data_IF_375175672222
#
_entry.id   IF_375175672222
#
_cell.length_a   1.000
_cell.length_b   1.000
_cell.length_c   1.000
_cell.angle_alpha   90.00
_cell.angle_beta   90.00
_cell.angle_gamma   90.00
#
_symmetry.space_group_name_H-M   'P 1'
#
loop_
_entity.id
_entity.type
_entity.pdbx_description
1 polymer ?
#
# COMPACT_ATOMS: atom_id res chain seq x y z
N UNK A 1 -18.68 8.30 -7.41
CA UNK A 1 -18.93 8.67 -6.09
C UNK A 1 -17.95 9.77 -5.76
N UNK A 2 -17.99 11.23 -5.92
CA UNK A 2 -17.08 12.09 -6.07
C UNK A 2 -16.26 12.11 -4.82
N UNK A 3 -14.81 11.81 -5.00
CA UNK A 3 -13.59 11.91 -4.12
C UNK A 3 -13.88 12.98 -3.36
N UNK A 4 -14.08 14.19 -3.71
CA UNK A 4 -14.15 15.28 -2.66
C UNK A 4 -15.36 14.80 -1.50
N UNK A 5 -16.52 14.66 -1.19
CA UNK A 5 -17.39 13.78 -0.47
C UNK A 5 -16.50 13.42 0.75
N UNK A 6 -15.47 12.47 0.20
CA UNK A 6 -14.71 11.41 0.77
C UNK A 6 -13.92 11.99 1.78
N UNK A 7 -13.15 12.95 1.12
CA UNK A 7 -12.19 13.62 1.88
C UNK A 7 -12.46 14.54 3.93
N UNK A 8 -13.39 15.13 3.17
CA UNK A 8 -14.26 15.51 4.53
C UNK A 8 -14.80 14.77 5.63
N UNK A 9 -14.91 13.60 5.18
CA UNK A 9 -15.24 12.41 6.40
C UNK A 9 -14.07 12.32 6.65
N UNK A 10 -12.99 11.94 5.78
CA UNK A 10 -11.73 11.37 6.87
C UNK A 10 -10.74 12.30 8.00
N UNK A 11 -10.26 11.61 8.74
CA UNK A 11 -9.62 12.10 10.28
C UNK A 11 -8.48 13.09 9.84
N UNK A 12 -8.63 14.06 10.55
CA UNK A 12 -7.56 15.29 9.86
C UNK A 12 -6.31 14.61 10.19
N UNK A 13 -5.77 13.71 11.24
CA UNK A 13 -4.16 13.28 11.23
C UNK A 13 -4.33 12.33 10.08
N UNK A 14 -4.93 11.81 9.46
CA UNK A 14 -5.05 10.57 8.27
C UNK A 14 -4.52 11.65 7.38
N UNK A 15 -5.23 13.16 7.14
CA UNK A 15 -5.33 13.44 5.72
C UNK A 15 -3.62 14.08 5.67
N UNK A 16 -2.95 14.68 7.08
CA UNK A 16 -1.83 15.23 7.17
C UNK A 16 -0.71 13.76 7.03
N UNK A 17 -1.16 13.08 7.64
CA UNK A 17 -0.13 12.18 7.30
C UNK A 17 0.29 11.17 5.66
N UNK A 18 -1.31 10.95 4.94
CA UNK A 18 -1.11 11.24 3.51
C UNK A 18 -0.48 12.45 3.09
N UNK A 19 -0.51 13.62 2.99
CA UNK A 19 0.14 14.47 2.56
C UNK A 19 1.54 14.44 3.47
N UNK A 20 2.40 14.08 4.11
CA UNK A 20 3.67 13.79 4.29
C UNK A 20 4.31 12.76 3.64
N UNK A 21 3.63 11.60 3.28
CA UNK A 21 3.93 10.58 2.23
C UNK A 21 4.15 11.37 0.74
N UNK A 22 3.30 11.90 0.43
CA UNK A 22 3.06 12.45 -0.58
C UNK A 22 4.41 13.05 -1.39
N UNK A 23 5.11 14.14 -0.04
CA UNK A 23 6.18 14.68 0.12
C UNK A 23 7.41 14.09 -0.07
N UNK A 24 7.61 12.54 0.80
CA UNK A 24 8.43 11.69 1.00
C UNK A 24 8.63 11.16 -0.92
N UNK A 25 7.69 10.79 -1.29
CA UNK A 25 7.42 10.38 -2.67
C UNK A 25 7.73 11.43 -3.99
N UNK A 26 7.63 12.58 -3.46
CA UNK A 26 8.70 13.99 -4.50
C UNK A 26 10.03 13.59 -4.47
N UNK A 27 10.65 12.81 -3.49
CA UNK A 27 12.25 12.86 -3.50
C UNK A 27 12.72 11.86 -4.17
N UNK A 28 11.71 11.33 -4.77
CA UNK A 28 12.23 9.55 -5.32
C UNK A 28 12.39 8.43 -4.27
N UNK A 29 12.14 8.85 -3.15
CA UNK A 29 12.13 7.44 -2.34
C UNK A 29 10.68 6.54 -2.09
N UNK A 30 11.27 5.54 -2.01
CA UNK A 30 10.25 4.80 -2.26
C UNK A 30 9.36 4.77 -0.27
N UNK A 31 8.38 4.78 0.05
CA UNK A 31 7.69 4.97 1.11
C UNK A 31 7.17 3.72 1.48
N UNK A 32 7.58 2.55 2.37
CA UNK A 32 6.89 1.36 2.98
C UNK A 32 6.67 1.66 4.28
N UNK A 33 4.48 0.71 4.36
CA UNK A 33 4.24 1.00 5.53
C UNK A 33 3.95 -0.37 5.52
N UNK A 34 3.81 -0.46 6.89
CA UNK A 34 3.65 -1.66 7.54
C UNK A 34 2.21 -1.55 8.67
N UNK A 35 0.76 -2.35 8.45
CA UNK A 35 -0.11 -2.33 8.29
C UNK A 35 -0.72 -3.64 9.78
N UNK A 36 -0.38 -3.70 10.64
CA UNK A 36 -0.39 -5.02 11.53
C UNK A 36 -1.65 -4.64 12.76
N UNK A 37 -2.03 -5.82 12.93
CA UNK A 37 -3.11 -5.76 14.08
C UNK A 37 -4.55 -6.76 13.97
N UNK A 38 -5.15 -6.84 14.93
CA UNK A 38 -5.97 -8.37 14.99
C UNK A 38 -6.86 -8.55 13.77
N UNK A 39 -7.10 -9.56 13.68
CA UNK A 39 -8.57 -9.99 12.27
C UNK A 39 -9.76 -9.34 12.62
N UNK A 40 -10.46 -9.02 11.13
CA UNK A 40 -11.37 -7.63 11.36
C UNK A 40 -11.28 -6.66 12.59
N UNK A 41 -9.82 -5.80 12.33
CA UNK A 41 -9.99 -4.47 12.79
C UNK A 41 -9.95 -3.15 11.79
N UNK A 42 -10.13 -3.66 10.65
CA UNK A 42 -9.95 -2.68 9.79
C UNK A 42 -8.42 -2.64 9.22
N UNK A 43 -8.18 -3.12 9.22
CA UNK A 43 -6.45 -3.12 8.68
C UNK A 43 -6.54 -3.12 7.28
N UNK A 44 -6.88 -3.72 6.39
CA UNK A 44 -6.75 -3.49 4.87
C UNK A 44 -7.93 -2.09 4.35
N UNK A 45 -8.63 -1.85 4.88
CA UNK A 45 -9.74 -0.79 4.64
C UNK A 45 -9.13 0.47 4.71
N UNK A 46 -8.08 0.69 6.08
CA UNK A 46 -7.35 1.66 6.43
C UNK A 46 -5.80 1.75 5.38
N UNK A 47 -5.09 0.59 5.30
CA UNK A 47 -4.70 0.37 4.01
C UNK A 47 -5.23 1.11 2.61
N UNK A 48 -6.17 0.77 2.06
CA UNK A 48 -7.08 1.50 1.16
C UNK A 48 -7.35 3.02 1.29
N UNK A 49 -7.68 3.16 2.27
CA UNK A 49 -7.84 5.05 2.42
C UNK A 49 -6.56 5.36 2.22
N UNK A 50 -5.66 5.00 2.69
CA UNK A 50 -4.16 5.24 2.80
C UNK A 50 -4.29 5.62 1.29
N UNK A 51 -3.79 4.22 0.48
CA UNK A 51 -3.63 4.71 -1.00
C UNK A 51 -4.50 5.43 -1.76
N UNK A 52 -5.59 5.29 -1.68
CA UNK A 52 -6.75 6.33 -1.97
C UNK A 52 -6.32 7.54 -2.00
N UNK A 53 -6.18 8.62 -0.65
CA UNK A 53 -5.46 9.41 -0.63
C UNK A 53 -4.35 9.65 -1.20
N UNK A 54 -3.16 8.79 -1.56
CA UNK A 54 -2.48 8.53 -1.94
C UNK A 54 -2.04 8.94 -3.45
N UNK A 55 -3.31 8.22 -4.04
CA UNK A 55 -3.15 7.77 -5.46
C UNK A 55 -4.56 7.72 -5.96
N UNK A 56 -5.04 8.84 -6.28
CA UNK A 56 -6.24 9.27 -6.88
C UNK A 56 -6.69 8.63 -7.89
N UNK A 57 -5.78 7.71 -9.00
CA UNK A 57 -5.49 6.86 -10.00
C UNK A 57 -5.71 5.38 -9.13
N UNK A 58 -5.54 5.40 -8.20
CA UNK A 58 -5.64 3.94 -7.24
C UNK A 58 -6.66 3.04 -7.85
N UNK A 59 -6.20 1.81 -8.26
CA UNK A 59 -7.41 0.59 -8.94
C UNK A 59 -7.29 -0.35 -8.21
N UNK A 60 -7.97 -0.37 -6.79
CA UNK A 60 -8.27 -1.71 -5.89
C UNK A 60 -7.98 -3.04 -7.08
N UNK A 61 -8.59 -3.42 -8.07
CA UNK A 61 -8.66 -4.72 -9.05
C UNK A 61 -6.75 -4.66 -8.90
N UNK A 62 -6.55 -3.53 -9.23
CA UNK A 62 -4.63 -4.10 -10.25
C UNK A 62 -3.73 -4.07 -9.44
N UNK A 63 -3.93 -3.02 -8.14
CA UNK A 63 -2.80 -2.75 -7.23
C UNK A 63 -3.33 -3.13 -5.82
N UNK A 64 -3.95 -4.23 -5.72
CA UNK A 64 -4.02 -4.91 -4.11
C UNK A 64 -3.33 -6.65 -4.95
N UNK A 65 -2.91 -6.87 -3.93
CA UNK A 65 -1.77 -7.84 -4.25
C UNK A 65 -2.04 -8.71 -3.43
N UNK A 66 -1.62 -10.07 -3.49
CA UNK A 66 -1.42 -11.04 -2.68
C UNK A 66 -0.28 -11.97 -2.68
N UNK A 67 0.69 -11.80 -3.44
CA UNK A 67 2.27 -12.39 -3.99
C UNK A 67 2.98 -11.58 -3.89
N UNK A 68 4.19 -11.38 -3.25
CA UNK A 68 5.19 -10.57 -3.40
C UNK A 68 6.30 -10.67 -4.65
N UNK A 69 5.78 -12.01 -5.46
CA UNK A 69 6.76 -12.31 -6.52
C UNK A 69 5.91 -11.06 -8.01
N UNK A 70 4.60 -10.77 -7.75
CA UNK A 70 3.69 -9.49 -8.53
C UNK A 70 3.90 -8.37 -8.06
N UNK A 71 3.88 -8.38 -6.49
CA UNK A 71 4.39 -6.64 -6.65
C UNK A 71 5.58 -6.29 -6.80
N UNK A 72 7.27 -7.20 -7.19
CA UNK A 72 8.03 -6.80 -7.12
C UNK A 72 8.32 -7.10 -8.70
N UNK A 73 7.63 -7.40 -9.32
CA UNK A 73 7.60 -6.98 -11.12
C UNK A 73 6.94 -5.62 -11.08
N UNK A 74 5.32 -5.38 -10.47
CA UNK A 74 4.74 -4.00 -10.40
C UNK A 74 5.49 -3.11 -10.05
N UNK A 75 6.52 -3.00 -9.16
CA UNK A 75 7.07 -1.97 -8.60
C UNK A 75 8.40 -1.61 -9.52
N UNK A 76 9.31 -2.68 -9.98
CA UNK A 76 9.89 -2.26 -11.16
C UNK A 76 9.46 -1.51 -12.70
N UNK A 77 8.11 -2.53 -12.85
CA UNK A 77 7.65 -1.71 -14.72
C UNK A 77 7.18 -0.55 -14.17
N UNK A 78 6.42 -0.22 -13.10
CA UNK A 78 5.13 1.01 -12.80
C UNK A 78 5.67 1.99 -11.37
N UNK A 79 6.44 2.73 -11.95
CA UNK A 79 6.87 3.96 -10.94
C UNK A 79 5.74 4.70 -10.27
N UNK A 80 6.01 5.40 -9.39
CA UNK A 80 4.91 6.22 -8.46
C UNK A 80 3.88 5.68 -8.41
N UNK A 81 3.36 4.46 -8.20
CA UNK A 81 2.31 3.97 -8.21
C UNK A 81 2.32 3.42 -6.72
N UNK A 82 1.24 3.49 -6.31
CA UNK A 82 1.26 2.93 -4.82
C UNK A 82 0.66 1.26 -4.88
N UNK A 83 1.35 0.40 -4.04
CA UNK A 83 0.57 -0.87 -4.35
C UNK A 83 0.11 -1.71 -2.79
N UNK A 84 -0.45 -2.55 -2.60
CA UNK A 84 -1.03 -2.94 -1.39
C UNK A 84 -0.65 -4.90 -1.30
N UNK A 85 -0.20 -4.97 -0.30
CA UNK A 85 0.07 -6.29 -0.16
C UNK A 85 -0.69 -7.16 0.59
N UNK A 86 -1.98 -7.39 0.61
CA UNK A 86 -2.72 -7.65 1.64
C UNK A 86 -2.32 -9.69 2.28
N UNK A 87 -2.37 -9.82 3.55
CA UNK A 87 -2.42 -10.57 3.94
C UNK A 87 -0.63 -11.33 3.86
N UNK A 88 0.00 -10.35 3.73
CA UNK A 88 1.55 -10.41 3.38
C UNK A 88 2.50 -11.49 4.49
N UNK A 89 2.13 -11.45 5.37
CA UNK A 89 2.38 -12.98 6.60
C UNK A 89 2.11 -13.83 6.05
N UNK A 90 1.01 -14.40 5.54
CA UNK A 90 0.70 -15.65 4.72
C UNK A 90 1.97 -16.16 3.53
N UNK A 91 2.52 -14.81 2.77
CA UNK A 91 2.94 -15.10 1.76
C UNK A 91 4.72 -14.98 2.17
N UNK A 92 4.65 -14.27 3.11
CA UNK A 92 6.28 -14.13 3.65
C UNK A 92 6.74 -15.26 4.15
N UNK A 93 6.15 -16.56 5.00
CA UNK A 93 6.00 -17.46 5.32
C UNK A 93 6.55 -18.06 4.66
N UNK A 94 6.22 -18.34 3.07
CA UNK A 94 5.79 -19.04 2.49
C UNK A 94 7.50 -19.60 1.84
N UNK A 95 7.68 -20.83 1.90
CA UNK A 95 9.48 -21.06 1.75
C UNK A 95 10.17 -20.54 0.36
N UNK A 96 9.66 -20.43 -0.94
CA UNK A 96 10.35 -19.81 -1.75
C UNK A 96 10.30 -18.08 -1.80
N UNK A 97 9.17 -17.29 -1.08
CA UNK A 97 9.60 -15.57 -0.78
C UNK A 97 10.68 -15.74 -0.12
N UNK A 98 11.29 -16.58 1.14
CA UNK A 98 12.60 -16.82 2.01
C UNK A 98 13.77 -17.12 1.40
N UNK A 99 13.28 -17.92 0.08
CA UNK A 99 14.73 -18.09 -0.43
C UNK A 99 15.59 -17.42 -1.87
N UNK A 100 14.31 -16.13 -2.08
CA UNK A 100 14.65 -14.97 -3.01
C UNK A 100 15.66 -14.17 -2.20
N UNK A 101 15.01 -13.86 -0.93
CA UNK A 101 15.78 -13.13 -0.19
C UNK A 101 16.70 -13.44 -0.13
N UNK A 102 17.36 -14.42 0.17
CA UNK A 102 18.40 -15.28 0.26
C UNK A 102 19.63 -15.03 -0.42
N UNK A 103 19.30 -14.63 -1.42
CA UNK A 103 19.98 -14.60 -3.22
C UNK A 103 20.69 -13.31 -3.39
N UNK A 104 20.27 -11.93 -2.02
CA UNK A 104 21.13 -10.81 -2.05
C UNK A 104 21.99 -10.85 -1.31
#
# INVERSE_FOLDING_TARGET
MNYEVISDLVDSKLQKFCKYINKVRQQDEDFIMLVTGQTRSGKSTLAIEIALHIDITFDMEKQILFDMKELGKKIYETKGKVYILDEAIFDAFNREAMSIMNRW
#
